data_IF_316077558877
#
_entry.id   IF_316077558877
#
_cell.length_a   1.000
_cell.length_b   1.000
_cell.length_c   1.000
_cell.angle_alpha   90.00
_cell.angle_beta   90.00
_cell.angle_gamma   90.00
#
_symmetry.space_group_name_H-M   'P 1'
#
loop_
_entity.id
_entity.type
_entity.pdbx_description
1 polymer ?
#
# COMPACT_ATOMS: atom_id res chain seq x y z
N UNK A 1 14.92 15.41 -0.74
CA UNK A 1 16.06 16.05 -1.29
C UNK A 1 16.13 16.09 -2.90
N UNK A 2 16.93 16.43 -3.60
CA UNK A 2 16.95 16.39 -4.69
C UNK A 2 16.81 15.28 -5.70
N UNK A 3 16.95 14.04 -5.08
CA UNK A 3 16.86 13.04 -5.93
C UNK A 3 15.58 12.58 -5.34
N UNK A 4 14.68 12.60 -4.59
CA UNK A 4 13.19 12.26 -4.80
C UNK A 4 13.04 11.72 -3.38
N UNK A 5 14.45 11.19 -2.61
CA UNK A 5 14.37 10.60 -0.97
C UNK A 5 13.88 11.97 -0.04
N UNK A 6 14.24 11.24 1.08
CA UNK A 6 13.76 12.23 2.62
C UNK A 6 15.25 12.78 2.40
N UNK A 7 14.77 13.85 2.95
CA UNK A 7 15.65 15.34 3.31
C UNK A 7 16.03 15.37 4.65
N UNK A 8 17.21 14.27 5.13
CA UNK A 8 17.57 14.29 6.43
C UNK A 8 18.08 15.35 7.21
N UNK A 9 19.12 16.87 6.44
CA UNK A 9 19.47 17.50 7.00
C UNK A 9 17.85 18.91 7.57
N UNK A 10 17.24 18.70 6.18
CA UNK A 10 15.92 19.82 6.22
C UNK A 10 14.97 18.85 7.49
N UNK A 11 14.78 17.80 8.01
CA UNK A 11 14.39 17.08 8.49
C UNK A 11 14.83 16.96 10.42
N UNK A 12 15.79 17.02 10.31
CA UNK A 12 16.75 17.24 11.83
C UNK A 12 16.93 18.56 11.69
N UNK A 13 16.50 19.70 11.25
CA UNK A 13 16.21 20.98 11.23
C UNK A 13 15.25 21.35 11.41
N UNK A 14 13.89 21.29 10.95
CA UNK A 14 12.45 21.29 11.32
C UNK A 14 12.66 20.50 12.85
N UNK A 15 12.79 18.76 12.76
CA UNK A 15 12.73 18.45 14.19
C UNK A 15 13.50 19.37 15.51
N UNK A 16 14.45 19.71 15.08
CA UNK A 16 15.41 20.84 16.52
C UNK A 16 14.51 21.83 16.51
N UNK A 17 13.69 22.27 15.61
CA UNK A 17 12.70 24.01 15.61
C UNK A 17 11.96 24.03 16.17
N UNK A 18 10.99 22.67 15.84
CA UNK A 18 9.23 22.75 16.39
C UNK A 18 9.49 21.70 17.05
N UNK A 19 10.19 20.45 17.31
CA UNK A 19 10.02 20.12 18.33
C UNK A 19 8.55 19.17 18.46
N UNK A 20 8.14 18.68 17.81
CA UNK A 20 6.68 17.68 17.93
C UNK A 20 6.51 17.05 18.63
N UNK A 21 5.57 16.54 19.25
CA UNK A 21 6.09 15.04 20.04
C UNK A 21 5.87 13.55 19.28
N UNK A 22 5.16 13.44 18.25
CA UNK A 22 5.49 12.58 17.25
C UNK A 22 5.67 13.17 15.35
N UNK A 23 6.77 12.46 15.22
CA UNK A 23 6.23 12.47 13.23
C UNK A 23 5.79 11.09 12.56
N UNK A 24 4.61 11.62 11.73
CA UNK A 24 4.61 10.57 10.69
C UNK A 24 5.24 10.49 9.81
N UNK A 25 5.85 9.03 9.13
CA UNK A 25 6.74 8.70 8.36
C UNK A 25 5.53 7.58 7.57
N UNK A 26 5.79 7.80 6.14
CA UNK A 26 4.36 6.89 5.13
C UNK A 26 5.37 5.98 4.42
N UNK A 27 5.23 4.70 4.15
CA UNK A 27 6.00 4.28 3.46
C UNK A 27 5.84 4.09 2.41
N UNK A 28 4.71 3.76 2.11
CA UNK A 28 4.28 3.80 0.69
C UNK A 28 4.16 5.31 -0.21
N UNK A 29 3.96 5.11 -1.33
CA UNK A 29 4.22 6.28 -2.30
C UNK A 29 2.42 6.88 -2.23
N UNK A 30 1.77 6.13 -1.64
CA UNK A 30 0.22 6.15 -2.70
C UNK A 30 -0.25 6.68 -3.42
N UNK A 31 -0.57 7.65 -4.08
CA UNK A 31 -1.00 8.42 -5.17
C UNK A 31 0.37 9.37 -5.50
N UNK A 32 1.13 9.37 -5.12
CA UNK A 32 2.49 10.72 -5.09
C UNK A 32 3.79 9.88 -6.09
N UNK A 33 3.97 10.85 -7.06
CA UNK A 33 5.27 10.99 -7.87
C UNK A 33 6.55 10.23 -7.03
N UNK A 34 7.13 10.23 -5.92
CA UNK A 34 8.06 9.84 -5.11
C UNK A 34 8.01 8.27 -5.18
N UNK A 35 9.36 7.88 -4.50
CA UNK A 35 9.49 6.35 -4.64
C UNK A 35 8.56 5.53 -3.15
N UNK A 36 8.45 4.46 -3.47
CA UNK A 36 8.04 3.70 -1.93
C UNK A 36 9.58 3.82 -1.24
N UNK A 37 9.17 4.43 0.46
CA UNK A 37 10.64 4.34 1.00
C UNK A 37 10.96 2.49 1.56
N UNK A 38 12.31 1.94 1.95
CA UNK A 38 12.59 1.31 2.15
C UNK A 38 12.67 0.82 3.41
N UNK A 39 12.54 0.26 4.05
CA UNK A 39 12.39 -0.29 5.58
C UNK A 39 14.06 0.55 6.14
N UNK A 40 14.80 0.28 5.33
CA UNK A 40 16.16 1.20 6.27
C UNK A 40 16.22 2.95 5.88
N UNK A 41 15.49 3.26 4.76
CA UNK A 41 15.59 4.45 4.80
C UNK A 41 14.12 5.42 5.78
N UNK A 42 13.41 4.34 5.99
CA UNK A 42 12.49 4.49 7.22
C UNK A 42 13.47 4.62 8.55
N UNK A 43 14.06 3.67 8.75
CA UNK A 43 15.08 3.68 9.93
C UNK A 43 15.52 4.72 10.14
N UNK A 44 16.44 5.08 8.86
CA UNK A 44 17.42 6.56 8.73
C UNK A 44 16.69 7.72 9.79
N UNK A 45 15.47 7.57 9.07
CA UNK A 45 14.61 9.35 9.09
C UNK A 45 14.21 8.81 10.74
N UNK A 46 14.36 7.65 11.24
CA UNK A 46 13.87 7.54 12.61
C UNK A 46 15.15 7.70 13.48
N UNK A 47 16.39 7.39 12.97
CA UNK A 47 18.17 7.46 13.70
C UNK A 47 17.73 9.06 13.40
N UNK A 48 17.35 9.42 12.94
CA UNK A 48 17.64 11.09 12.84
C UNK A 48 16.81 12.17 13.45
N UNK A 49 15.45 11.31 13.45
CA UNK A 49 14.79 12.37 14.55
C UNK A 49 15.44 12.14 15.88
N UNK A 50 15.52 10.95 16.49
CA UNK A 50 15.60 10.42 17.81
C UNK A 50 17.52 10.97 18.09
N UNK A 51 18.06 11.43 16.98
CA UNK A 51 19.59 11.89 18.04
C UNK A 51 19.23 13.20 17.65
N UNK A 52 18.04 13.88 16.87
CA UNK A 52 17.93 15.39 17.30
C UNK A 52 17.20 15.76 18.43
N UNK A 53 16.18 14.61 18.80
CA UNK A 53 15.28 14.64 19.84
C UNK A 53 15.32 13.47 20.52
N UNK A 54 15.93 12.78 21.09
CA UNK A 54 15.56 11.08 22.03
C UNK A 54 14.04 10.70 22.28
N UNK A 55 13.01 11.84 22.62
CA UNK A 55 12.17 11.74 23.51
C UNK A 55 10.94 11.59 22.13
N UNK A 56 11.07 11.90 20.95
CA UNK A 56 10.19 11.63 20.01
C UNK A 56 9.61 10.41 19.67
N UNK A 57 8.46 10.62 19.54
CA UNK A 57 7.63 9.02 18.78
C UNK A 57 7.94 9.41 17.46
N UNK A 58 8.29 8.11 16.71
CA UNK A 58 8.86 8.25 14.97
C UNK A 58 7.44 7.00 15.14
N UNK A 59 5.93 7.56 14.10
CA UNK A 59 4.87 6.60 13.73
C UNK A 59 5.06 6.32 12.19
N UNK A 60 4.91 5.35 12.09
CA UNK A 60 4.95 4.63 10.36
C UNK A 60 3.77 4.36 10.20
N UNK A 61 3.28 4.99 9.00
CA UNK A 61 2.12 3.75 8.16
C UNK A 61 2.87 3.11 7.12
N UNK A 62 2.52 2.00 7.62
CA UNK A 62 3.07 0.57 7.04
C UNK A 62 2.40 -0.11 5.84
N UNK A 63 1.43 0.69 5.39
CA UNK A 63 0.47 -0.20 4.61
C UNK A 63 1.33 -0.68 3.00
N UNK A 64 0.95 -1.63 2.61
CA UNK A 64 1.34 -2.62 1.29
C UNK A 64 2.72 -2.82 1.51
N UNK A 65 3.88 -2.34 2.36
CA UNK A 65 5.05 -2.67 2.79
C UNK A 65 5.40 -3.63 3.35
N UNK A 66 4.54 -4.56 4.18
CA UNK A 66 4.51 -5.54 4.95
C UNK A 66 4.93 -6.96 4.21
N UNK A 67 5.83 -7.33 4.85
CA UNK A 67 6.66 -8.38 3.89
C UNK A 67 7.33 -8.56 2.82
N UNK A 68 7.46 -7.31 2.15
CA UNK A 68 7.88 -7.07 1.03
C UNK A 68 9.37 -6.77 1.04
N UNK A 69 9.88 -6.60 2.83
CA UNK A 69 11.37 -7.25 2.63
C UNK A 69 11.45 -7.89 3.76
N UNK A 70 12.93 -8.17 4.36
CA UNK A 70 13.04 -8.76 5.63
C UNK A 70 12.79 -8.06 6.29
N UNK A 71 12.59 -6.85 6.74
CA UNK A 71 13.08 -6.19 7.77
C UNK A 71 11.81 -5.02 7.63
N UNK A 72 11.31 -4.98 8.83
CA UNK A 72 9.84 -3.81 8.72
C UNK A 72 10.67 -3.10 9.90
N UNK A 73 9.63 -1.58 9.68
CA UNK A 73 10.23 -0.24 10.17
C UNK A 73 10.65 -0.12 11.23
N UNK A 74 9.25 -1.66 12.42
CA UNK A 74 9.55 -1.44 14.02
C UNK A 74 11.20 -2.24 14.41
N UNK A 75 11.68 -2.66 13.76
CA UNK A 75 13.44 -3.52 13.82
C UNK A 75 14.49 -2.27 13.68
N UNK A 76 13.82 -1.48 13.07
CA UNK A 76 15.22 -0.59 12.21
C UNK A 76 15.22 0.96 12.73
N UNK A 77 13.69 1.28 14.30
CA UNK A 77 14.18 1.81 15.00
C UNK A 77 13.08 2.93 14.91
N UNK A 78 11.49 2.65 14.38
CA UNK A 78 10.51 3.21 14.23
C UNK A 78 9.78 2.46 15.80
N UNK A 79 8.75 3.62 16.29
CA UNK A 79 8.67 3.72 17.72
C UNK A 79 7.40 3.00 17.66
N UNK A 80 6.22 3.13 16.92
CA UNK A 80 5.01 2.59 16.52
C UNK A 80 4.79 2.03 14.89
N UNK A 81 4.32 1.52 14.44
CA UNK A 81 4.02 1.14 12.95
C UNK A 81 1.96 0.50 13.27
N UNK A 82 1.35 1.00 11.62
CA UNK A 82 0.31 0.93 11.81
C UNK A 82 -0.51 0.00 10.30
N UNK A 83 -1.11 -0.35 10.06
CA UNK A 83 -1.79 -1.23 8.72
C UNK A 83 -3.20 -1.21 8.71
N UNK A 84 -2.98 -2.29 7.76
CA UNK A 84 -4.46 -2.79 7.30
C UNK A 84 -4.78 -4.27 6.92
N UNK A 85 -5.81 -4.56 7.62
CA UNK A 85 -5.78 -6.42 7.68
C UNK A 85 -6.54 -6.87 6.34
N UNK A 86 -6.85 -5.84 5.52
CA UNK A 86 -7.28 -6.15 4.25
C UNK A 86 -6.40 -5.85 2.62
N UNK A 87 -5.09 -5.94 3.61
CA UNK A 87 -3.80 -5.50 2.56
C UNK A 87 -3.52 -6.72 3.04
N UNK A 88 -1.38 -6.68 2.68
CA UNK A 88 -0.67 -7.25 2.84
C UNK A 88 -0.57 -8.15 3.69
N UNK A 89 -0.76 -7.89 5.28
CA UNK A 89 -1.04 -8.30 6.99
C UNK A 89 -2.07 -9.77 6.17
N UNK A 90 -2.94 -9.88 6.06
CA UNK A 90 -4.31 -10.55 6.34
C UNK A 90 -4.24 -11.55 5.17
N UNK A 91 -3.12 -11.64 4.36
CA UNK A 91 -2.71 -12.55 3.47
C UNK A 91 -4.02 -12.83 2.24
N UNK A 92 -5.32 -12.17 2.42
CA UNK A 92 -6.44 -12.28 1.11
C UNK A 92 -7.55 -12.92 2.21
N UNK A 93 -7.33 -13.06 3.60
CA UNK A 93 -8.45 -14.12 4.49
C UNK A 93 -8.99 -13.23 5.47
N UNK A 94 -8.15 -12.24 6.05
CA UNK A 94 -8.93 -11.18 6.87
C UNK A 94 -9.81 -10.63 6.27
N UNK A 95 -11.40 -10.58 6.69
CA UNK A 95 -12.15 -10.11 6.23
C UNK A 95 -12.26 -8.65 6.36
N UNK A 96 -11.84 -7.94 7.80
CA UNK A 96 -11.73 -6.53 8.10
C UNK A 96 -10.26 -6.33 8.95
N UNK A 97 -10.15 -5.40 9.56
CA UNK A 97 -9.67 -5.00 10.54
C UNK A 97 -7.97 -4.10 10.26
N UNK A 98 -7.30 -3.82 11.28
CA UNK A 98 -6.22 -3.35 11.57
C UNK A 98 -4.95 -3.83 12.16
N UNK A 99 -4.10 -3.51 12.35
CA UNK A 99 -3.23 -3.53 13.25
C UNK A 99 -2.08 -2.38 13.68
N UNK A 100 -1.66 -2.18 15.01
CA UNK A 100 -0.49 -1.53 15.74
C UNK A 100 0.43 -2.56 16.30
N UNK A 101 1.40 -2.03 15.85
CA UNK A 101 2.85 -3.03 16.79
C UNK A 101 3.54 -1.85 17.04
N UNK A 102 4.68 -2.07 18.15
CA UNK A 102 5.47 -1.07 18.67
C UNK A 102 5.79 -1.30 19.85
N UNK A 103 6.27 0.26 20.79
CA UNK A 103 6.48 -0.11 22.20
C UNK A 103 5.34 0.09 23.06
N UNK A 104 5.59 -0.76 24.01
CA UNK A 104 4.37 -1.15 24.70
C UNK A 104 3.42 -0.23 25.38
N UNK A 105 3.87 0.93 25.50
CA UNK A 105 3.37 2.19 26.25
C UNK A 105 2.58 3.12 25.10
N UNK A 106 2.72 2.41 24.25
CA UNK A 106 2.64 3.48 22.73
C UNK A 106 1.21 2.70 21.67
N UNK A 107 1.19 1.51 22.21
CA UNK A 107 0.41 0.33 21.99
C UNK A 107 -0.86 0.08 22.87
N UNK A 108 -0.19 0.41 24.13
CA UNK A 108 -1.32 0.89 24.87
C UNK A 108 -1.99 1.88 25.13
N UNK A 109 -1.66 3.36 24.56
CA UNK A 109 -2.42 4.57 24.76
C UNK A 109 -3.36 4.34 23.23
N UNK A 110 -2.71 3.57 21.93
CA UNK A 110 -3.72 3.66 21.19
C UNK A 110 -4.83 2.85 21.52
N UNK A 111 -4.98 1.59 22.34
CA UNK A 111 -5.66 0.79 22.67
C UNK A 111 -6.91 1.80 23.76
N UNK A 112 -6.64 2.21 24.68
CA UNK A 112 -7.52 3.13 25.33
C UNK A 112 -8.13 4.38 24.13
N UNK A 113 -7.36 4.81 23.22
CA UNK A 113 -8.28 5.73 21.83
C UNK A 113 -9.20 4.67 21.50
N UNK A 114 -8.65 3.53 21.24
CA UNK A 114 -9.87 2.65 20.44
C UNK A 114 -11.11 2.32 21.22
N UNK A 115 -10.98 2.17 22.54
CA UNK A 115 -11.83 1.70 23.06
C UNK A 115 -12.14 2.83 24.42
N UNK A 116 -11.65 2.54 25.57
CA UNK A 116 -11.78 3.77 26.71
C UNK A 116 -10.55 3.44 27.50
N UNK A 117 -10.22 4.84 28.35
CA UNK A 117 -9.26 4.63 29.24
C UNK A 117 -9.61 3.74 30.21
N UNK A 118 -8.44 2.83 31.12
CA UNK A 118 -9.10 2.28 31.97
C UNK A 118 -9.55 0.16 31.52
N UNK A 119 -9.82 0.70 30.48
CA UNK A 119 -9.95 -1.03 29.56
C UNK A 119 -9.09 -1.15 28.69
N UNK A 120 -8.92 -0.67 27.93
CA UNK A 120 -7.64 -0.14 26.64
C UNK A 120 -8.44 -1.61 25.99
N UNK A 121 -7.11 -2.71 26.00
CA UNK A 121 -7.16 -3.70 25.07
C UNK A 121 -7.68 -4.91 25.49
N UNK A 122 -8.10 -5.00 26.60
CA UNK A 122 -8.57 -6.14 27.45
C UNK A 122 -9.76 -6.42 27.16
N UNK A 123 -10.29 -5.54 26.78
CA UNK A 123 -12.08 -5.83 26.42
C UNK A 123 -12.01 -6.04 24.83
N UNK A 124 -12.21 -6.91 24.49
CA UNK A 124 -12.96 -7.12 23.15
C UNK A 124 -13.41 -8.23 22.36
N UNK A 125 -14.42 -8.76 22.19
CA UNK A 125 -15.08 -10.21 21.54
C UNK A 125 -14.52 -9.60 19.89
N UNK A 126 -13.97 -11.18 19.64
CA UNK A 126 -13.53 -11.54 18.28
C UNK A 126 -14.56 -12.36 17.26
N UNK A 127 -15.51 -12.20 17.89
CA UNK A 127 -16.57 -12.84 16.85
C UNK A 127 -16.37 -14.05 16.16
N UNK A 128 -15.34 -14.79 16.66
CA UNK A 128 -14.84 -16.27 15.46
C UNK A 128 -13.60 -15.86 14.40
N UNK A 129 -13.49 -14.49 14.06
CA UNK A 129 -12.58 -14.03 13.21
C UNK A 129 -11.08 -14.08 13.11
N UNK A 130 -10.92 -14.92 14.62
CA UNK A 130 -9.46 -15.56 15.01
C UNK A 130 -8.71 -16.26 13.99
N UNK A 131 -9.84 -17.54 13.73
CA UNK A 131 -8.53 -18.20 12.57
C UNK A 131 -8.38 -17.76 11.07
N UNK A 132 -9.18 -16.69 10.59
CA UNK A 132 -8.97 -15.96 9.18
C UNK A 132 -7.66 -15.01 9.64
N UNK A 133 -7.42 -14.44 10.66
CA UNK A 133 -6.39 -13.36 11.00
C UNK A 133 -5.55 -14.51 11.01
N UNK A 134 -5.47 -15.27 11.88
CA UNK A 134 -3.94 -16.12 12.08
C UNK A 134 -3.95 -17.02 11.09
N UNK A 135 -4.46 -17.62 10.06
CA UNK A 135 -4.38 -17.71 8.81
C UNK A 135 -3.85 -17.10 7.43
N UNK A 136 -4.69 -15.94 7.92
CA UNK A 136 -4.23 -14.79 6.88
C UNK A 136 -2.81 -14.24 6.70
N UNK A 137 -2.46 -14.09 8.24
CA UNK A 137 -1.08 -13.50 8.53
C UNK A 137 -0.31 -14.64 7.80
N UNK A 138 -0.03 -16.08 8.59
CA UNK A 138 0.61 -17.31 7.90
C UNK A 138 0.62 -17.18 6.49
N UNK A 139 -0.20 -16.86 5.81
CA UNK A 139 -0.17 -16.72 4.66
C UNK A 139 0.14 -15.46 3.97
N UNK A 140 0.60 -14.23 4.54
CA UNK A 140 0.82 -12.86 4.34
C UNK A 140 2.06 -12.62 3.36
N UNK A 141 2.97 -13.44 3.61
CA UNK A 141 4.40 -13.16 3.29
C UNK A 141 4.56 -13.83 1.90
N UNK A 142 3.70 -15.10 1.56
CA UNK A 142 3.27 -15.71 0.30
C UNK A 142 2.97 -14.69 -0.82
N UNK A 143 1.26 -14.24 0.16
CA UNK A 143 0.56 -13.52 -1.28
C UNK A 143 0.83 -11.92 -1.21
N UNK A 144 1.74 -12.03 -0.33
CA UNK A 144 3.11 -10.58 -0.56
C UNK A 144 3.76 -10.92 -1.79
N UNK A 145 4.46 -12.04 -2.14
CA UNK A 145 5.04 -12.36 -2.98
C UNK A 145 4.51 -12.08 -4.35
N UNK A 146 3.33 -13.07 -4.16
CA UNK A 146 2.53 -13.02 -5.32
C UNK A 146 1.94 -11.48 -5.97
N UNK A 147 1.84 -10.62 -5.15
CA UNK A 147 1.45 -9.46 -5.53
C UNK A 147 2.48 -8.85 -6.05
N UNK A 148 3.60 -8.88 -5.49
CA UNK A 148 5.29 -8.54 -6.37
C UNK A 148 5.71 -8.66 -7.15
N UNK A 149 5.23 -10.25 -7.30
CA UNK A 149 5.69 -10.93 -8.89
C UNK A 149 4.61 -10.10 -9.83
N UNK A 150 3.35 -9.96 -9.77
CA UNK A 150 2.56 -9.61 -10.74
C UNK A 150 2.99 -7.82 -10.73
N UNK A 151 3.36 -7.23 -10.04
CA UNK A 151 3.49 -5.91 -10.37
C UNK A 151 4.68 -5.93 -10.98
N UNK A 152 5.43 -6.94 -10.90
CA UNK A 152 7.11 -6.69 -11.81
C UNK A 152 6.35 -7.26 -13.50
N UNK A 153 5.75 -7.73 -13.64
CA UNK A 153 5.23 -8.85 -14.62
C UNK A 153 4.38 -7.58 -15.46
N UNK A 154 3.50 -6.59 -14.64
CA UNK A 154 3.11 -5.72 -15.23
C UNK A 154 3.85 -4.06 -15.88
N UNK A 155 5.24 -3.89 -14.90
CA UNK A 155 5.75 -3.26 -15.14
C UNK A 155 6.61 -3.72 -16.73
N UNK A 156 6.98 -4.96 -16.55
CA UNK A 156 7.74 -5.36 -17.60
C UNK A 156 7.09 -5.46 -19.43
N UNK A 157 5.73 -5.73 -18.89
CA UNK A 157 5.09 -6.00 -20.29
C UNK A 157 4.37 -4.54 -20.96
N UNK A 158 4.22 -3.79 -19.92
CA UNK A 158 3.61 -2.62 -20.00
C UNK A 158 5.03 -1.23 -20.35
N UNK A 159 6.12 -1.58 -20.30
CA UNK A 159 7.44 -1.01 -20.87
C UNK A 159 7.88 -1.43 -21.91
N UNK A 160 7.67 -2.89 -22.00
CA UNK A 160 7.60 -3.50 -23.53
C UNK A 160 6.89 -2.86 -24.81
N UNK A 161 5.60 -1.88 -24.30
CA UNK A 161 4.90 -1.45 -25.13
C UNK A 161 4.67 -0.37 -25.15
N UNK A 162 5.84 -0.06 -24.15
CA UNK A 162 6.25 2.16 -24.46
C UNK A 162 5.44 3.09 -23.77
N UNK A 163 5.29 2.03 -22.61
CA UNK A 163 4.90 2.98 -21.43
C UNK A 163 5.64 3.32 -20.20
N UNK A 164 5.52 4.19 -19.75
CA UNK A 164 6.20 4.49 -18.53
C UNK A 164 5.81 3.73 -16.80
N UNK A 165 6.56 2.99 -16.21
CA UNK A 165 6.36 2.53 -14.80
C UNK A 165 6.77 2.71 -14.26
N UNK A 166 6.44 3.27 -12.71
CA UNK A 166 7.19 3.49 -11.50
C UNK A 166 6.76 2.40 -10.54
N UNK A 167 7.53 1.46 -9.92
CA UNK A 167 9.08 1.61 -10.41
C UNK A 167 8.53 0.24 -11.42
N UNK A 168 10.49 0.58 -11.94
CA UNK A 168 10.05 -0.27 -12.97
C UNK A 168 10.40 -1.22 -13.04
N UNK A 169 10.43 -2.42 -13.98
CA UNK A 169 10.90 -3.59 -13.52
C UNK A 169 11.87 -4.48 -12.97
N UNK A 170 12.80 -3.79 -12.82
CA UNK A 170 14.00 -3.87 -12.53
C UNK A 170 14.45 -3.40 -10.94
N UNK A 171 13.65 -2.47 -10.35
CA UNK A 171 14.04 -1.57 -10.13
C UNK A 171 13.34 -2.16 -8.34
N UNK A 172 14.31 -2.42 -6.83
CA UNK A 172 13.75 -2.60 -6.13
C UNK A 172 12.29 -2.23 -5.17
N UNK A 173 11.51 -3.23 -4.83
CA UNK A 173 10.26 -2.88 -4.53
C UNK A 173 10.39 -2.87 -2.94
N UNK A 174 9.35 -1.73 -2.29
CA UNK A 174 9.50 -1.65 -0.71
C UNK A 174 7.50 -1.55 -0.59
N UNK A 175 6.90 -1.54 -1.90
CA UNK A 175 5.31 -1.81 -1.19
C UNK A 175 5.03 -2.49 -2.75
N UNK A 176 3.59 -2.85 -2.25
CA UNK A 176 3.25 -3.89 -3.50
C UNK A 176 2.22 -2.54 -4.56
N UNK A 177 2.47 -1.53 -4.82
CA UNK A 177 2.07 -0.74 -5.39
C UNK A 177 3.03 -0.27 -6.89
N UNK A 178 2.03 -0.72 -7.97
CA UNK A 178 2.54 -0.39 -9.51
C UNK A 178 2.06 0.76 -9.68
N UNK A 179 2.84 1.71 -10.41
CA UNK A 179 2.07 2.72 -10.84
C UNK A 179 2.70 2.77 -12.76
N UNK A 180 1.39 2.75 -13.81
CA UNK A 180 1.94 3.03 -14.88
C UNK A 180 1.39 4.19 -15.45
N UNK A 181 2.09 5.14 -16.35
CA UNK A 181 1.57 6.25 -17.11
C UNK A 181 1.25 6.01 -18.44
N UNK A 182 -0.45 6.27 -18.69
CA UNK A 182 -1.00 5.48 -19.59
C UNK A 182 -1.18 6.42 -20.38
N UNK A 183 -1.14 7.68 -20.58
CA UNK A 183 -0.88 8.88 -21.15
C UNK A 183 -2.05 9.57 -21.70
N UNK A 184 -3.54 8.37 -21.99
CA UNK A 184 -4.70 9.24 -22.91
C UNK A 184 -5.55 8.53 -21.32
N UNK A 185 -6.71 9.51 -21.31
CA UNK A 185 -7.91 8.59 -20.15
C UNK A 185 -8.55 7.56 -21.15
N UNK A 186 -8.30 7.19 -22.34
CA UNK A 186 -8.99 6.01 -22.93
C UNK A 186 -8.33 4.98 -22.30
N UNK A 187 -6.75 4.93 -22.50
CA UNK A 187 -5.95 3.87 -22.18
C UNK A 187 -6.00 3.54 -20.18
N UNK A 188 -6.56 4.85 -19.86
CA UNK A 188 -6.89 4.71 -18.56
C UNK A 188 -8.14 3.86 -17.86
N UNK A 189 -9.10 3.77 -19.07
CA UNK A 189 -10.38 2.84 -18.87
C UNK A 189 -10.59 2.19 -19.23
N UNK A 190 -9.94 1.55 -20.42
CA UNK A 190 -9.67 0.31 -20.80
C UNK A 190 -8.75 -0.74 -19.99
N UNK A 191 -7.73 -0.24 -19.47
CA UNK A 191 -6.69 -1.12 -18.23
C UNK A 191 -7.37 -1.11 -17.22
N UNK A 192 -8.46 -0.72 -16.78
CA UNK A 192 -9.49 -0.77 -15.39
C UNK A 192 -10.38 -1.27 -15.74
N UNK A 193 -10.95 -1.59 -17.05
CA UNK A 193 -12.33 -2.09 -17.31
C UNK A 193 -11.67 -4.05 -17.50
N UNK A 194 -10.32 -3.94 -18.12
CA UNK A 194 -9.60 -5.49 -18.29
C UNK A 194 -9.22 -5.97 -17.54
N UNK A 195 -8.70 -4.99 -15.92
CA UNK A 195 -8.72 -5.88 -14.70
C UNK A 195 -9.98 -6.42 -14.09
N UNK A 196 -10.93 -5.19 -14.15
CA UNK A 196 -11.74 -5.68 -13.42
C UNK A 196 -12.50 -6.81 -14.39
N UNK A 197 -12.83 -7.17 -15.61
CA UNK A 197 -13.17 -8.11 -16.78
C UNK A 197 -12.23 -9.69 -16.50
N UNK A 198 -10.94 -9.30 -15.88
CA UNK A 198 -10.13 -10.49 -16.06
C UNK A 198 -10.27 -10.78 -13.45
N UNK A 199 -10.76 -10.00 -13.06
CA UNK A 199 -11.70 -10.26 -12.00
C UNK A 199 -12.30 -10.96 -11.39
N UNK A 200 -12.01 -12.48 -10.32
CA UNK A 200 -13.23 -13.23 -10.05
C UNK A 200 -14.44 -13.40 -9.58
N UNK A 201 -14.83 -11.74 -9.15
CA UNK A 201 -15.44 -10.85 -8.67
C UNK A 201 -16.25 -9.88 -9.55
N UNK A 202 -17.63 -9.60 -9.47
CA UNK A 202 -18.36 -8.91 -10.64
C UNK A 202 -17.43 -8.46 -11.75
N UNK A 203 -16.92 -9.16 -11.99
CA UNK A 203 -15.95 -9.28 -13.83
C UNK A 203 -17.46 -9.01 -15.14
N UNK A 204 -18.48 -9.08 -14.96
CA UNK A 204 -19.55 -8.25 -15.78
C UNK A 204 -19.69 -7.00 -15.28
N UNK A 205 -19.37 -6.21 -14.21
CA UNK A 205 -19.35 -4.83 -14.11
C UNK A 205 -18.47 -4.09 -14.33
N UNK A 206 -18.97 -2.93 -15.40
CA UNK A 206 -17.67 -2.46 -16.28
C UNK A 206 -17.54 -1.08 -15.53
N UNK A 207 -16.28 -0.58 -15.07
CA UNK A 207 -16.04 0.53 -14.33
C UNK A 207 -15.68 1.39 -15.17
N UNK A 208 -16.98 2.68 -14.61
CA UNK A 208 -16.56 4.00 -15.17
C UNK A 208 -15.91 5.25 -14.36
N UNK A 209 -15.45 6.26 -15.05
CA UNK A 209 -15.19 7.39 -13.92
C UNK A 209 -16.27 7.87 -13.34
N UNK A 210 -16.01 8.25 -12.14
CA UNK A 210 -17.09 8.76 -11.13
C UNK A 210 -16.46 9.57 -10.43
N UNK A 211 -17.13 10.96 -9.17
CA UNK A 211 -16.67 11.63 -8.44
C UNK A 211 -16.73 11.24 -7.40
N UNK A 212 -15.57 10.59 -6.69
CA UNK A 212 -15.62 9.90 -5.73
C UNK A 212 -15.37 10.98 -4.64
N UNK A 213 -16.33 10.87 -3.49
CA UNK A 213 -15.78 11.89 -2.19
C UNK A 213 -14.52 12.22 -1.74
N UNK A 214 -13.73 13.16 -1.45
CA UNK A 214 -12.23 13.46 -1.32
C UNK A 214 -11.51 13.39 -2.26
N UNK A 215 -11.84 13.06 -3.64
CA UNK A 215 -10.89 13.43 -4.89
C UNK A 215 -11.41 14.73 -5.61
N UNK A 216 -10.19 15.44 -5.99
CA UNK A 216 -10.86 16.80 -6.84
C UNK A 216 -11.23 16.27 -8.25
N UNK A 217 -10.96 15.54 -8.93
CA UNK A 217 -10.62 14.49 -10.37
C UNK A 217 -11.81 13.20 -9.99
N UNK A 218 -12.44 13.05 -11.03
CA UNK A 218 -12.84 11.41 -11.33
C UNK A 218 -12.06 10.93 -10.84
N UNK A 219 -12.83 9.42 -10.60
CA UNK A 219 -11.64 8.41 -10.31
C UNK A 219 -12.24 7.24 -11.00
N UNK A 220 -11.62 6.33 -11.94
CA UNK A 220 -11.87 4.98 -12.24
C UNK A 220 -11.28 3.89 -11.80
N UNK A 221 -11.41 3.11 -10.85
CA UNK A 221 -11.44 1.81 -10.08
C UNK A 221 -12.24 0.30 -10.39
N UNK A 222 -11.40 -0.47 -10.79
CA UNK A 222 -10.96 -1.82 -10.93
C UNK A 222 -11.05 -2.39 -9.48
N UNK A 223 -11.96 -3.25 -9.07
CA UNK A 223 -12.41 -3.83 -7.53
C UNK A 223 -13.15 -5.15 -7.32
N UNK A 224 -12.84 -6.18 -8.34
CA UNK A 224 -13.80 -7.50 -8.44
C UNK A 224 -12.80 -7.98 -7.36
N UNK A 225 -12.98 -8.02 -6.02
CA UNK A 225 -12.58 -8.74 -4.87
C UNK A 225 -13.41 -9.63 -4.47
N UNK A 226 -12.76 -10.85 -3.61
CA UNK A 226 -13.88 -11.60 -2.37
C UNK A 226 -14.29 -10.92 -1.46
N UNK A 227 -13.00 -9.66 -0.82
CA UNK A 227 -13.07 -9.11 0.47
C UNK A 227 -13.45 -7.49 -0.14
N UNK A 228 -14.57 -7.12 0.62
CA UNK A 228 -14.71 -5.27 -0.42
C UNK A 228 -13.72 -4.62 0.33
N UNK A 229 -13.34 -4.04 -0.89
CA UNK A 229 -12.05 -2.69 -0.65
C UNK A 229 -11.02 -3.53 -0.22
N UNK A 230 -10.56 -4.85 -0.19
CA UNK A 230 -9.12 -6.07 -0.14
C UNK A 230 -8.22 -5.31 -1.40
N UNK A 231 -7.22 -5.01 -1.25
CA UNK A 231 -6.04 -4.38 -1.92
C UNK A 231 -4.85 -5.11 -2.18
N UNK A 232 -5.03 -6.30 -1.12
CA UNK A 232 -3.91 -7.52 -1.85
C UNK A 232 -4.38 -8.31 -2.51
N UNK A 233 -5.44 -8.42 -3.28
CA UNK A 233 -6.39 -8.78 -4.15
C UNK A 233 -6.21 -7.64 -5.67
N UNK A 234 -6.24 -8.44 -6.55
CA UNK A 234 -5.78 -7.48 -7.77
C UNK A 234 -6.84 -6.64 -8.21
N UNK A 235 -6.72 -5.60 -8.06
CA UNK A 235 -7.16 -3.70 -8.25
C UNK A 235 -6.27 -2.83 -9.24
N UNK A 236 -7.04 -2.04 -9.67
CA UNK A 236 -6.56 -1.31 -10.14
C UNK A 236 -7.23 0.07 -10.04
N UNK A 237 -6.48 1.70 -10.04
CA UNK A 237 -7.66 2.43 -10.31
C UNK A 237 -6.59 3.59 -10.65
N UNK A 238 -6.85 4.73 -10.79
CA UNK A 238 -6.05 6.17 -11.34
C UNK A 238 -7.58 7.29 -11.34
N UNK A 239 -6.71 8.58 -11.05
CA UNK A 239 -7.44 9.77 -11.07
C UNK A 239 -7.64 10.21 -12.94
N UNK A 240 -8.32 10.56 -13.49
CA UNK A 240 -8.53 11.13 -15.05
C UNK A 240 -8.42 12.14 -15.21
N UNK A 241 -6.98 12.62 -15.09
CA UNK A 241 -6.13 13.74 -15.21
C UNK A 241 -4.89 12.99 -15.60
N UNK A 242 -4.25 14.23 -16.34
CA UNK A 242 -2.85 14.41 -16.88
C UNK A 242 -2.03 13.66 -15.80
N UNK A 243 -1.32 13.04 -16.10
CA UNK A 243 -0.94 12.25 -17.42
C UNK A 243 -1.18 10.92 -17.23
N UNK A 244 -2.86 10.89 -16.63
CA UNK A 244 -3.54 9.47 -16.66
C UNK A 244 -2.78 8.23 -16.41
N UNK A 245 -2.15 8.12 -15.08
CA UNK A 245 -1.68 7.08 -14.23
C UNK A 245 -2.58 6.05 -13.72
N UNK A 246 -2.20 4.95 -13.63
CA UNK A 246 -3.44 3.80 -13.25
C UNK A 246 -1.92 3.68 -11.87
N UNK A 247 -2.64 2.96 -10.84
CA UNK A 247 -2.20 2.43 -9.38
C UNK A 247 -2.88 0.80 -9.47
N UNK A 248 -1.84 -0.17 -9.70
CA UNK A 248 -2.33 -1.55 -9.84
C UNK A 248 -1.47 -2.03 -8.56
N UNK A 249 -2.19 -2.56 -8.13
CA UNK A 249 -1.62 -3.62 -7.11
C UNK A 249 -2.85 -4.89 -6.84
N UNK A 250 -1.88 -5.37 -5.89
CA UNK A 250 -2.52 -6.68 -5.03
C UNK A 250 -2.65 -7.74 -6.15
N UNK A 251 -3.02 -9.06 -6.47
CA UNK A 251 -2.73 -10.34 -6.93
C UNK A 251 -2.67 -11.62 -5.74
N UNK A 252 -3.74 -12.30 -5.41
CA UNK A 252 -3.71 -13.38 -4.20
C UNK A 252 -2.78 -14.49 -5.00
N UNK A 253 -2.60 -14.70 -6.17
CA UNK A 253 -2.09 -15.79 -6.85
C UNK A 253 -1.29 -15.24 -7.95
N UNK A 254 -0.11 -15.18 -8.55
CA UNK A 254 0.73 -14.77 -9.53
C UNK A 254 0.05 -15.37 -10.95
N UNK A 255 -0.69 -16.37 -11.08
CA UNK A 255 -1.58 -16.98 -12.06
C UNK A 255 -2.61 -16.04 -12.41
N UNK A 256 -3.41 -15.82 -11.42
CA UNK A 256 -4.66 -14.78 -11.34
C UNK A 256 -3.77 -13.21 -12.26
N UNK A 257 -3.43 -12.81 -11.22
CA UNK A 257 -2.57 -11.86 -11.92
C UNK A 257 -2.15 -11.24 -12.90
N UNK A 258 -1.35 -12.41 -13.33
CA UNK A 258 -1.01 -12.40 -14.49
C UNK A 258 -2.15 -12.41 -15.84
N UNK A 259 -3.08 -13.34 -15.71
CA UNK A 259 -4.45 -13.31 -16.61
C UNK A 259 -5.05 -11.90 -16.27
N UNK A 260 -5.17 -11.27 -15.24
CA UNK A 260 -5.48 -9.86 -14.91
C UNK A 260 -5.04 -8.78 -16.06
N UNK A 261 -3.81 -8.70 -15.94
CA UNK A 261 -2.44 -7.67 -16.40
C UNK A 261 -2.74 -8.28 -18.24
N UNK A 262 -2.61 -9.45 -18.58
CA UNK A 262 -2.60 -9.87 -20.10
C UNK A 262 -4.14 -9.44 -20.52
N UNK A 263 -5.27 -9.47 -19.72
CA UNK A 263 -6.55 -9.03 -20.43
C UNK A 263 -6.70 -7.47 -20.36
N UNK A 264 -6.03 -6.76 -19.41
CA UNK A 264 -6.09 -5.40 -19.59
C UNK A 264 -5.34 -4.89 -20.91
N UNK A 265 -3.54 -5.46 -21.10
CA UNK A 265 -3.62 -5.54 -22.29
C UNK A 265 -4.07 -5.48 -23.35
N UNK A 266 -5.02 -6.96 -23.52
CA UNK A 266 -5.77 -6.79 -24.93
C UNK A 266 -7.14 -5.87 -24.80
N UNK A 267 -7.20 -5.61 -23.62
CA UNK A 267 -8.79 -4.70 -23.91
C UNK A 267 -7.77 -2.71 -23.94
N UNK A 268 -6.63 -2.92 -23.74
CA UNK A 268 -6.30 -1.66 -24.27
C UNK A 268 -5.86 -1.67 -25.78
N UNK A 269 -5.50 -2.86 -26.55
CA UNK A 269 -5.13 -2.84 -27.96
C UNK A 269 -6.40 -3.00 -28.84
N UNK A 270 -7.90 -2.95 -28.37
CA UNK A 270 -8.95 -3.01 -29.36
C UNK A 270 -9.01 -1.49 -29.92
#
# INVERSE_FOLDING_TARGET
AKDGGPDMDEIARRVGEERPRAVLIQRSRGYDSRKALSAEEVGEICRTVHRVSPGMVCVVDNCYGEFTETAEPTMLGADLAAGSLIKNPGGGLAPTGGYIAGRAELVERAAYRLTVPGIGGECGCTLGTNRQLYQGLFMAAHTTAQALKTAALCAAMLERLGFETAPSAREPRYDIIQTVTLKTGENLKRFCRGIQAGSPVDSYVTPEPWKMPGYEDEVIMAAGAFIQGSSIELSADGPMREPYMAFLQGGLTYESGRLGIMNAIAEMQQ
#
